data_IF_286835960748
#
_entry.id   IF_286835960748
#
_cell.length_a   1.000
_cell.length_b   1.000
_cell.length_c   1.000
_cell.angle_alpha   90.00
_cell.angle_beta   90.00
_cell.angle_gamma   90.00
#
_symmetry.space_group_name_H-M   'P 1'
#
loop_
_entity.id
_entity.type
_entity.pdbx_description
1 polymer ?
#
# COMPACT_ATOMS: atom_id res chain seq x y z
N UNK A 1 2.21 -22.26 -12.04
CA UNK A 1 2.66 -20.73 -12.74
C UNK A 1 1.99 -19.92 -11.73
N UNK A 2 3.22 -19.70 -10.56
CA UNK A 2 2.64 -18.67 -9.39
C UNK A 2 2.30 -17.10 -10.43
N UNK A 3 0.94 -16.63 -10.97
CA UNK A 3 0.46 -15.75 -11.36
C UNK A 3 0.85 -14.49 -10.19
N UNK A 4 1.43 -14.10 -10.06
CA UNK A 4 1.97 -12.80 -9.14
C UNK A 4 0.52 -11.93 -9.42
N UNK A 5 -0.91 -11.60 -8.53
CA UNK A 5 -1.71 -10.85 -8.42
C UNK A 5 -0.74 -9.22 -8.06
N UNK A 6 -0.98 -8.55 -9.35
CA UNK A 6 -0.68 -6.84 -8.72
C UNK A 6 -0.61 -6.41 -7.52
N UNK A 7 -1.73 -6.67 -6.97
CA UNK A 7 -2.11 -6.09 -5.50
C UNK A 7 -0.68 -7.25 -4.49
N UNK A 8 -0.32 -8.82 -4.93
CA UNK A 8 0.58 -8.83 -4.04
C UNK A 8 1.96 -8.52 -4.40
N UNK A 9 2.33 -8.06 -5.39
CA UNK A 9 3.29 -7.43 -5.72
C UNK A 9 3.17 -5.79 -4.91
N UNK A 10 2.62 -5.06 -5.44
CA UNK A 10 2.43 -3.99 -4.44
C UNK A 10 2.66 -3.96 -3.28
N UNK A 11 2.07 -4.59 -2.45
CA UNK A 11 1.99 -5.35 -1.23
C UNK A 11 3.54 -5.62 -0.76
N UNK A 12 4.21 -6.44 -1.17
CA UNK A 12 5.62 -6.93 -1.29
C UNK A 12 6.56 -5.73 -1.17
N UNK A 13 6.35 -4.86 -2.39
CA UNK A 13 7.08 -3.33 -2.54
C UNK A 13 6.83 -2.74 -0.93
N UNK A 14 5.56 -2.20 -0.70
CA UNK A 14 5.09 -1.74 0.62
C UNK A 14 5.51 -2.20 1.50
N UNK A 15 5.87 -3.22 2.00
CA UNK A 15 6.71 -4.25 3.11
C UNK A 15 7.76 -3.89 3.24
N UNK A 16 8.59 -3.86 1.44
CA UNK A 16 9.79 -3.72 2.12
C UNK A 16 10.40 -2.42 2.39
N UNK A 17 9.28 -1.52 1.76
CA UNK A 17 10.25 -0.09 1.80
C UNK A 17 8.94 0.46 3.25
N UNK A 18 8.55 -0.14 4.23
CA UNK A 18 7.81 0.18 5.56
C UNK A 18 8.98 0.81 6.40
N UNK A 19 10.16 0.75 6.39
CA UNK A 19 11.17 1.28 7.10
C UNK A 19 11.43 2.63 7.27
N UNK A 20 11.02 3.38 5.33
CA UNK A 20 11.11 4.78 5.48
C UNK A 20 9.89 5.34 5.06
N UNK A 21 8.86 6.16 5.88
CA UNK A 21 7.70 6.51 5.56
C UNK A 21 7.69 7.35 4.21
N UNK A 22 8.03 8.38 4.03
CA UNK A 22 8.57 8.66 2.80
C UNK A 22 8.17 8.25 1.74
N UNK A 23 9.05 6.98 1.56
CA UNK A 23 9.23 5.74 0.54
C UNK A 23 8.23 5.28 0.19
N UNK A 24 7.82 4.97 1.94
CA UNK A 24 6.05 4.32 1.62
C UNK A 24 5.12 4.74 1.05
N UNK A 25 4.75 6.15 1.01
CA UNK A 25 3.98 7.35 0.76
C UNK A 25 3.99 7.42 -0.79
N UNK A 26 5.48 7.16 -1.37
CA UNK A 26 5.45 7.46 -2.74
C UNK A 26 5.21 6.07 -3.23
N UNK A 27 5.70 4.82 -2.94
CA UNK A 27 5.59 3.70 -3.57
C UNK A 27 3.32 3.27 -3.44
N UNK A 28 3.08 3.98 -2.44
CA UNK A 28 1.43 3.68 -2.07
C UNK A 28 0.67 4.36 -2.84
N UNK A 29 1.31 5.82 -3.45
CA UNK A 29 0.95 6.58 -4.18
C UNK A 29 0.98 5.81 -5.86
N UNK A 30 1.84 5.38 -6.01
CA UNK A 30 2.15 4.69 -7.29
C UNK A 30 1.63 3.60 -7.26
N UNK A 31 1.32 2.60 -6.14
CA UNK A 31 0.65 1.17 -6.12
C UNK A 31 -0.77 2.18 -6.65
N UNK A 32 -1.51 2.80 -5.83
CA UNK A 32 -2.85 3.45 -6.37
C UNK A 32 -3.26 3.38 -7.63
N UNK A 33 -2.37 4.20 -8.37
CA UNK A 33 -2.54 4.88 -10.28
C UNK A 33 -2.01 3.49 -10.63
N UNK A 34 -1.48 2.25 -10.24
CA UNK A 34 -1.31 0.97 -11.36
C UNK A 34 -2.05 -0.01 -11.01
N UNK A 35 -3.03 -0.22 -9.79
CA UNK A 35 -3.94 -0.90 -9.59
C UNK A 35 -5.07 -0.58 -10.17
N UNK A 36 -5.81 -1.98 -10.79
CA UNK A 36 -7.11 -2.48 -10.87
C UNK A 36 -8.47 -1.69 -9.86
N UNK A 37 -9.66 -0.94 -9.97
CA UNK A 37 -10.09 -0.59 -9.21
C UNK A 37 -10.04 -1.65 -7.82
N UNK A 38 -10.43 -3.28 -8.21
CA UNK A 38 -10.89 -3.93 -7.47
C UNK A 38 -9.46 -4.02 -6.35
N UNK A 39 -8.46 -4.33 -6.98
CA UNK A 39 -6.72 -4.26 -6.30
C UNK A 39 -6.58 -3.29 -5.71
N UNK A 40 -6.77 -1.94 -5.78
CA UNK A 40 -6.89 -0.77 -4.73
C UNK A 40 -7.68 -1.18 -3.71
N UNK A 41 -8.84 -1.55 -3.98
CA UNK A 41 -9.87 -1.40 -2.88
C UNK A 41 -9.18 -2.58 -1.71
N UNK A 42 -8.91 -3.43 -2.12
CA UNK A 42 -7.70 -4.78 -1.22
C UNK A 42 -6.71 -4.01 -0.81
N UNK A 43 -5.89 -3.08 -1.59
CA UNK A 43 -4.70 -2.36 -0.97
C UNK A 43 -5.08 -1.22 0.10
N UNK A 44 -6.48 -0.67 -0.21
CA UNK A 44 -6.69 0.50 0.60
C UNK A 44 -7.05 -0.56 1.96
N UNK A 45 -8.09 -1.87 2.02
CA UNK A 45 -7.76 -2.53 3.16
C UNK A 45 -6.86 -2.88 4.14
N UNK A 46 -5.95 -3.19 3.59
CA UNK A 46 -4.84 -3.64 3.93
C UNK A 46 -3.86 -2.64 4.21
N UNK A 47 -3.57 -1.58 4.01
CA UNK A 47 -3.26 -0.45 4.61
C UNK A 47 -3.22 -0.03 5.64
N UNK A 48 -4.99 0.29 5.98
CA UNK A 48 -5.62 0.87 6.57
C UNK A 48 -5.42 -0.55 8.09
N UNK A 49 -4.99 -1.60 7.73
CA UNK A 49 -4.89 -3.25 9.00
C UNK A 49 -2.93 -2.77 9.31
N UNK A 50 -2.37 -2.24 7.99
CA UNK A 50 -0.67 -2.62 8.04
C UNK A 50 -0.58 -1.51 9.04
N UNK A 51 -0.81 -0.34 9.01
CA UNK A 51 -0.25 0.96 9.78
C UNK A 51 -0.70 1.45 11.28
N UNK A 52 -1.99 0.71 11.30
CA UNK A 52 -2.03 0.47 12.70
C UNK A 52 -1.22 0.21 13.98
N UNK A 53 -0.21 -0.66 13.59
CA UNK A 53 0.62 -0.95 14.37
C UNK A 53 1.89 -0.10 13.97
N UNK A 54 2.10 0.95 12.85
CA UNK A 54 3.30 1.33 12.77
C UNK A 54 2.75 2.97 12.70
N UNK A 55 2.48 3.54 13.97
CA UNK A 55 2.58 5.40 13.75
C UNK A 55 3.03 6.20 12.92
N UNK A 56 4.13 5.94 12.59
CA UNK A 56 5.18 6.41 11.63
C UNK A 56 4.57 6.67 9.92
N UNK A 57 3.63 5.56 9.73
CA UNK A 57 2.93 5.34 8.27
C UNK A 57 1.36 5.26 8.87
N UNK A 58 1.23 6.33 9.62
CA UNK A 58 -0.42 6.44 9.61
C UNK A 58 -0.74 7.95 8.91
N UNK A 59 -0.20 8.56 8.34
CA UNK A 59 0.09 9.89 7.57
C UNK A 59 -0.21 9.38 6.40
N UNK A 60 0.41 7.97 5.99
CA UNK A 60 0.07 7.66 4.18
C UNK A 60 -1.99 7.19 4.26
N UNK A 61 -2.38 7.33 5.21
CA UNK A 61 -3.81 7.18 5.25
C UNK A 61 -4.29 8.35 4.32
N UNK A 62 -3.73 9.75 4.38
CA UNK A 62 -4.48 10.52 3.76
C UNK A 62 -4.73 10.49 2.20
N UNK A 63 -3.85 9.40 1.91
CA UNK A 63 -4.09 8.84 0.12
C UNK A 63 -5.06 7.86 -0.06
N UNK A 64 -5.96 7.29 0.92
CA UNK A 64 -7.00 6.09 0.84
C UNK A 64 -7.98 6.50 1.59
N UNK A 65 -8.08 7.56 2.48
CA UNK A 65 -9.32 8.41 2.48
C UNK A 65 -10.17 9.04 1.92
N UNK A 66 -10.79 8.65 1.03
CA UNK A 66 -12.23 9.56 0.09
C UNK A 66 -13.49 9.70 0.76
#
# INVERSE_FOLDING_TARGET
MKSLNMFEFARTILENVSFDPALFYKELQKAIKQLLPYDVDQLVSWVSCYVKEKPELQGSLILIEI
#
